data_IF_673158794049
#
_entry.id   IF_673158794049
#
_cell.length_a   1.000
_cell.length_b   1.000
_cell.length_c   1.000
_cell.angle_alpha   90.00
_cell.angle_beta   90.00
_cell.angle_gamma   90.00
#
_symmetry.space_group_name_H-M   'P 1'
#
loop_
_entity.id
_entity.type
_entity.pdbx_description
1 polymer ?
#
# COMPACT_ATOMS: atom_id res chain seq x y z
N UNK A 1 0.89 -10.79 21.78
CA UNK A 1 0.82 -10.50 20.49
C UNK A 1 0.53 -9.50 19.76
N UNK A 2 -1.04 -8.97 20.20
CA UNK A 2 -1.81 -7.78 20.21
C UNK A 2 -0.94 -6.51 20.55
N UNK A 3 -0.70 -6.48 22.24
CA UNK A 3 0.29 -5.63 22.48
C UNK A 3 1.51 -4.35 21.19
N UNK A 4 1.88 -5.34 19.97
CA UNK A 4 2.86 -5.24 19.12
C UNK A 4 2.13 -3.86 18.11
N UNK A 5 0.61 -4.16 17.79
CA UNK A 5 0.53 -3.87 16.88
C UNK A 5 -0.28 -2.09 17.25
N UNK A 6 0.48 -1.17 16.43
CA UNK A 6 -0.06 0.18 16.69
C UNK A 6 -1.30 0.42 15.94
N UNK A 7 -1.84 1.63 16.12
CA UNK A 7 -3.59 2.17 15.17
C UNK A 7 -2.77 2.50 14.14
N UNK A 8 -1.71 2.83 14.05
CA UNK A 8 -1.13 3.27 12.41
C UNK A 8 -0.44 2.03 11.77
N UNK A 9 -0.40 0.92 12.07
CA UNK A 9 0.48 0.09 11.52
C UNK A 9 -0.78 -1.31 10.55
N UNK A 10 -0.17 -1.08 9.30
CA UNK A 10 -0.84 -1.85 7.90
C UNK A 10 -0.03 -3.55 7.40
N UNK A 11 -0.46 -4.15 7.14
CA UNK A 11 0.05 -5.03 6.18
C UNK A 11 -0.56 -5.05 5.32
N UNK A 12 0.27 -5.43 3.84
CA UNK A 12 -0.11 -4.63 2.81
C UNK A 12 -0.10 -6.67 2.17
N UNK A 13 -1.20 -6.93 1.45
CA UNK A 13 -1.26 -8.54 1.01
C UNK A 13 -1.62 -7.82 -0.63
N UNK A 14 -0.88 -8.43 -1.91
CA UNK A 14 -1.36 -8.40 -3.52
C UNK A 14 -2.27 -9.68 -3.62
N UNK A 15 -3.44 -8.55 -3.82
CA UNK A 15 -4.64 -9.90 -3.98
C UNK A 15 -4.87 -10.30 -5.67
N UNK A 16 -4.59 -11.53 -5.92
CA UNK A 16 -5.07 -11.96 -7.12
C UNK A 16 -6.71 -11.67 -7.67
N UNK A 17 -6.71 -11.53 -9.10
CA UNK A 17 -8.07 -11.75 -9.30
C UNK A 17 -8.67 -13.56 -9.37
N UNK A 18 -7.70 -14.27 -9.03
CA UNK A 18 -8.29 -15.43 -9.21
C UNK A 18 -8.66 -15.71 -7.38
N UNK A 19 -8.10 -14.67 -6.54
CA UNK A 19 -8.50 -15.35 -5.12
C UNK A 19 -9.51 -13.81 -5.21
N UNK A 20 -10.01 -13.06 -5.83
CA UNK A 20 -10.84 -12.30 -5.90
C UNK A 20 -12.44 -12.93 -6.59
N UNK A 21 -12.00 -13.59 -7.39
CA UNK A 21 -13.23 -14.02 -8.14
C UNK A 21 -13.59 -15.56 -7.06
N UNK A 22 -12.65 -15.89 -5.76
CA UNK A 22 -13.53 -17.56 -5.28
C UNK A 22 -14.51 -17.00 -3.88
N UNK A 23 -15.58 -17.37 -4.23
CA UNK A 23 -17.01 -17.37 -3.91
C UNK A 23 -17.28 -16.46 -2.16
N UNK A 24 -15.94 -17.73 -1.54
CA UNK A 24 -15.79 -17.99 -0.24
C UNK A 24 -14.99 -16.94 0.57
N UNK A 25 -13.91 -16.22 -0.78
CA UNK A 25 -13.23 -15.10 -0.16
C UNK A 25 -13.04 -14.27 0.80
N UNK A 26 -13.97 -13.37 1.01
CA UNK A 26 -14.89 -12.46 2.14
C UNK A 26 -14.95 -13.16 3.50
N UNK A 27 -15.61 -14.17 3.32
CA UNK A 27 -16.22 -14.74 4.72
C UNK A 27 -14.80 -15.08 5.07
N UNK A 28 -14.19 -16.04 4.89
CA UNK A 28 -12.55 -16.99 4.90
C UNK A 28 -11.83 -15.37 5.69
N UNK A 29 -11.80 -14.19 4.84
CA UNK A 29 -11.30 -13.08 5.30
C UNK A 29 -12.20 -12.56 6.78
N UNK A 30 -12.92 -12.19 6.85
CA UNK A 30 -14.14 -12.44 8.00
C UNK A 30 -13.81 -13.03 9.22
N UNK A 31 -13.51 -14.57 8.92
CA UNK A 31 -13.37 -15.96 10.06
C UNK A 31 -12.06 -15.67 10.56
N UNK A 32 -11.05 -15.12 9.48
CA UNK A 32 -9.63 -15.04 10.03
C UNK A 32 -9.60 -13.84 10.92
N UNK A 33 -10.02 -12.68 10.62
CA UNK A 33 -9.76 -11.67 10.87
C UNK A 33 -10.31 -11.70 12.42
N UNK A 34 -11.70 -12.10 12.54
CA UNK A 34 -12.50 -12.66 14.07
C UNK A 34 -11.67 -13.82 14.37
N UNK A 35 -11.12 -14.55 14.09
CA UNK A 35 -10.25 -15.55 14.99
C UNK A 35 -9.09 -14.97 15.45
N UNK A 36 -8.68 -14.47 14.39
CA UNK A 36 -7.27 -13.43 15.20
C UNK A 36 -7.46 -12.60 16.04
N UNK A 37 -8.77 -11.71 16.50
CA UNK A 37 -8.53 -10.33 16.18
C UNK A 37 -8.11 -8.97 16.14
N UNK A 38 -7.98 -9.34 14.88
CA UNK A 38 -7.34 -8.49 13.88
C UNK A 38 -8.19 -7.51 13.54
N UNK A 39 -8.23 -6.22 13.85
CA UNK A 39 -8.77 -5.28 13.23
C UNK A 39 -8.77 -4.64 11.77
N UNK A 40 -9.58 -4.68 11.04
CA UNK A 40 -9.72 -4.94 9.50
C UNK A 40 -8.60 -3.60 9.02
N UNK A 41 -8.98 -2.55 9.48
CA UNK A 41 -8.02 -1.71 9.45
C UNK A 41 -6.60 -1.71 8.99
N UNK A 42 -6.66 -2.71 9.76
CA UNK A 42 -4.71 -3.05 9.70
C UNK A 42 -4.49 -4.06 8.28
N UNK A 43 -5.43 -4.50 7.79
CA UNK A 43 -5.34 -4.68 6.91
C UNK A 43 -5.42 -4.29 5.06
N UNK A 44 -4.48 -4.16 4.47
CA UNK A 44 -4.71 -3.18 3.36
C UNK A 44 -4.39 -4.44 1.84
N UNK A 45 -5.70 -4.29 1.21
CA UNK A 45 -5.38 -4.76 -0.53
C UNK A 45 -4.67 -4.38 -0.93
N UNK A 46 -4.03 -4.73 -2.21
CA UNK A 46 -3.19 -4.24 -3.28
C UNK A 46 -3.59 -5.03 -4.27
N UNK A 47 -4.13 -4.36 -5.61
CA UNK A 47 -4.73 -4.64 -6.73
C UNK A 47 -3.96 -3.82 -7.80
N UNK A 48 -3.31 -5.15 -8.68
CA UNK A 48 -2.38 -4.30 -9.37
C UNK A 48 -3.34 -3.26 -10.71
N UNK A 49 -3.00 -2.88 -11.56
CA UNK A 49 -3.72 -1.85 -12.58
C UNK A 49 -4.25 -2.58 -13.71
N UNK A 50 -3.41 -3.73 -14.41
CA UNK A 50 -3.78 -4.73 -15.06
C UNK A 50 -5.21 -5.05 -14.46
N UNK A 51 -5.30 -5.58 -13.23
CA UNK A 51 -6.64 -6.26 -12.44
C UNK A 51 -8.13 -5.56 -12.69
N UNK A 52 -8.30 -4.22 -12.22
CA UNK A 52 -8.99 -2.88 -12.72
C UNK A 52 -10.10 -3.38 -13.45
N UNK A 53 -9.57 -3.36 -15.19
CA UNK A 53 -10.60 -3.38 -16.03
C UNK A 53 -11.46 -4.88 -16.16
N UNK A 54 -10.59 -5.76 -15.55
CA UNK A 54 -11.44 -7.09 -15.28
C UNK A 54 -12.34 -7.54 -14.31
N UNK A 55 -12.30 -6.39 -13.33
CA UNK A 55 -13.49 -5.95 -12.26
C UNK A 55 -14.64 -6.17 -12.68
N UNK A 56 -15.55 -6.83 -12.68
CA UNK A 56 -17.12 -6.28 -12.75
C UNK A 56 -17.93 -6.52 -11.90
N UNK A 57 -19.12 -6.24 -12.09
CA UNK A 57 -20.47 -6.50 -11.30
C UNK A 57 -19.85 -7.28 -10.14
N UNK A 58 -19.79 -8.70 -9.68
CA UNK A 58 -20.08 -9.39 -9.10
C UNK A 58 -18.51 -9.29 -8.56
N UNK A 59 -17.62 -9.38 -8.79
CA UNK A 59 -16.38 -8.70 -8.11
C UNK A 59 -16.30 -7.19 -7.57
N UNK A 60 -17.16 -6.04 -8.15
CA UNK A 60 -17.01 -5.17 -7.38
C UNK A 60 -17.84 -5.08 -5.98
N UNK A 61 -18.69 -5.98 -6.05
CA UNK A 61 -19.77 -6.34 -4.85
C UNK A 61 -18.99 -6.89 -3.99
N UNK A 62 -18.27 -8.02 -3.76
CA UNK A 62 -17.23 -8.74 -3.44
C UNK A 62 -16.20 -7.47 -2.58
N UNK A 63 -15.50 -6.40 -3.35
CA UNK A 63 -14.72 -5.78 -3.05
C UNK A 63 -15.53 -4.21 -1.65
N UNK A 64 -16.42 -3.94 -2.39
CA UNK A 64 -17.55 -3.59 -1.24
C UNK A 64 -17.56 -3.98 0.01
N UNK A 65 -18.15 -5.27 -0.27
CA UNK A 65 -18.57 -6.49 1.15
C UNK A 65 -16.76 -5.99 2.04
N UNK A 66 -15.70 -6.26 1.45
CA UNK A 66 -14.37 -6.10 2.10
C UNK A 66 -14.19 -4.74 2.51
N UNK A 67 -14.47 -3.67 1.75
CA UNK A 67 -14.50 -2.42 2.37
C UNK A 67 -15.36 -1.85 3.42
N UNK A 68 -16.84 -2.40 3.71
CA UNK A 68 -17.53 -2.51 4.71
C UNK A 68 -17.11 -3.31 5.74
N UNK A 69 -15.76 -4.04 5.67
CA UNK A 69 -15.42 -4.64 6.78
C UNK A 69 -14.33 -3.55 7.73
N UNK A 70 -13.97 -2.89 6.89
CA UNK A 70 -12.52 -1.93 7.24
C UNK A 70 -11.60 -1.62 6.55
N UNK A 71 -11.99 -3.21 5.32
CA UNK A 71 -10.10 -2.98 4.64
C UNK A 71 -10.32 -1.87 3.63
N UNK A 72 -8.89 -1.86 3.53
CA UNK A 72 -8.54 -0.61 2.61
C UNK A 72 -7.68 -1.28 1.75
N UNK A 73 -8.09 0.02 0.32
CA UNK A 73 -7.05 -0.67 -1.02
C UNK A 73 -6.38 0.21 -1.64
N UNK A 74 -5.22 -0.52 -2.24
CA UNK A 74 -4.47 0.38 -2.79
C UNK A 74 -4.48 -0.02 -4.26
N UNK A 75 -4.30 0.65 -5.29
CA UNK A 75 -3.91 0.42 -6.54
C UNK A 75 -2.54 0.50 -7.12
N UNK A 76 -1.66 -0.75 -7.10
CA UNK A 76 -0.31 -1.31 -7.43
C UNK A 76 0.09 -0.51 -9.19
N UNK A 77 1.69 -0.84 -9.17
CA UNK A 77 1.96 -0.66 -11.00
C UNK A 77 1.54 0.04 -11.32
N UNK A 78 1.29 1.95 -10.83
CA UNK A 78 1.24 2.75 -11.58
C UNK A 78 2.11 3.46 -12.16
N UNK A 79 1.42 4.02 -12.96
CA UNK A 79 2.78 5.30 -14.43
C UNK A 79 3.71 3.81 -15.19
N UNK A 80 3.11 2.96 -15.34
CA UNK A 80 4.02 1.88 -16.53
C UNK A 80 2.63 1.23 -17.28
N UNK A 81 1.49 1.39 -16.86
CA UNK A 81 0.27 1.17 -17.66
C UNK A 81 -0.50 2.46 -17.58
N UNK A 82 -1.94 2.37 -17.96
CA UNK A 82 -2.81 3.13 -18.49
C UNK A 82 -3.39 2.90 -17.12
N UNK A 83 -3.41 4.16 -16.16
CA UNK A 83 -4.54 4.29 -15.17
C UNK A 83 -5.86 4.59 -15.45
N UNK A 84 -6.54 3.84 -15.13
CA UNK A 84 -8.38 4.03 -14.88
C UNK A 84 -8.52 4.70 -14.30
N UNK A 85 -8.49 6.20 -14.05
CA UNK A 85 -9.01 7.15 -12.92
C UNK A 85 -10.33 6.99 -12.73
N UNK A 86 -11.53 6.62 -13.51
CA UNK A 86 -12.77 6.32 -13.39
C UNK A 86 -12.54 5.41 -12.30
N UNK A 87 -12.36 4.00 -12.12
CA UNK A 87 -12.09 2.98 -11.47
C UNK A 87 -11.47 3.32 -9.91
N UNK A 88 -10.32 4.02 -9.93
CA UNK A 88 -10.26 4.68 -8.69
C UNK A 88 -11.07 5.34 -8.04
N UNK A 89 -12.03 6.17 -8.56
CA UNK A 89 -13.30 6.63 -7.31
C UNK A 89 -14.03 5.73 -7.62
N UNK A 90 -14.70 4.88 -8.59
CA UNK A 90 -15.62 3.49 -8.22
C UNK A 90 -14.94 2.91 -7.00
N UNK A 91 -14.00 2.30 -7.00
CA UNK A 91 -13.54 1.70 -5.85
C UNK A 91 -12.96 2.26 -4.78
N UNK A 92 -13.44 3.80 -4.71
CA UNK A 92 -12.40 4.30 -3.04
C UNK A 92 -11.25 4.34 -3.01
N UNK A 93 -10.44 4.01 -3.98
CA UNK A 93 -8.94 3.69 -3.61
C UNK A 93 -8.53 5.29 -2.51
N UNK A 94 -8.25 4.83 -1.65
CA UNK A 94 -7.05 6.04 -0.82
C UNK A 94 -5.73 6.24 -1.47
N UNK A 95 -4.99 5.43 -1.58
CA UNK A 95 -4.02 5.20 -2.15
C UNK A 95 -3.53 4.60 -3.31
N UNK A 96 -2.25 4.73 -4.12
CA UNK A 96 -1.70 4.43 -5.34
C UNK A 96 -0.13 3.95 -5.04
N UNK A 97 0.66 3.16 -5.48
CA UNK A 97 1.70 2.68 -5.58
C UNK A 97 2.32 2.76 -7.19
N UNK A 98 3.45 3.21 -6.99
CA UNK A 98 4.41 3.75 -8.40
C UNK A 98 4.77 2.60 -8.81
N UNK A 99 4.82 2.21 -10.01
CA UNK A 99 5.18 1.07 -10.67
C UNK A 99 6.82 0.94 -10.45
N UNK A 100 7.43 -0.12 -10.08
CA UNK A 100 8.51 -0.73 -9.46
C UNK A 100 9.63 -0.75 -10.71
N UNK A 101 9.09 -0.87 -12.13
CA UNK A 101 10.19 -0.16 -13.50
C UNK A 101 9.95 0.96 -13.19
N UNK A 102 8.76 1.83 -13.33
CA UNK A 102 9.34 3.41 -13.36
C UNK A 102 10.61 3.76 -12.47
N UNK A 103 9.90 3.49 -10.89
CA UNK A 103 11.41 3.98 -10.27
C UNK A 103 12.92 3.06 -10.47
N UNK A 104 12.79 2.61 -11.01
CA UNK A 104 14.16 1.67 -11.34
C UNK A 104 14.89 2.46 -12.63
N UNK A 105 13.98 3.06 -13.19
CA UNK A 105 14.96 3.93 -14.36
C UNK A 105 15.07 5.59 -13.65
N UNK A 106 14.17 5.87 -12.39
CA UNK A 106 14.61 7.17 -12.48
C UNK A 106 15.73 7.80 -12.10
N UNK A 107 16.62 6.83 -11.63
CA UNK A 107 18.05 7.32 -11.50
C UNK A 107 18.89 7.92 -12.82
N UNK A 108 18.57 7.10 -13.79
CA UNK A 108 19.56 6.96 -15.03
C UNK A 108 18.45 7.63 -16.22
N UNK A 109 17.04 8.12 -16.15
CA UNK A 109 16.32 8.87 -17.00
C UNK A 109 15.55 10.08 -16.11
N UNK A 110 15.74 11.37 -16.63
CA UNK A 110 14.76 12.31 -16.03
C UNK A 110 13.50 12.58 -16.87
N UNK A 111 13.37 11.89 -17.69
CA UNK A 111 11.87 12.03 -18.11
C UNK A 111 10.65 10.88 -17.34
N UNK A 112 11.46 9.84 -16.56
CA UNK A 112 10.87 8.78 -15.52
C UNK A 112 10.90 9.44 -14.10
N UNK A 113 11.53 9.95 -13.79
CA UNK A 113 11.67 10.93 -12.79
C UNK A 113 10.07 12.04 -12.60
N UNK A 114 9.91 13.20 -13.73
CA UNK A 114 9.81 14.02 -14.49
C UNK A 114 8.08 13.39 -13.80
N UNK A 115 8.24 11.98 -14.59
CA UNK A 115 6.80 11.30 -14.55
C UNK A 115 6.53 10.96 -12.74
N UNK A 116 7.43 10.44 -12.01
CA UNK A 116 6.99 10.12 -10.52
C UNK A 116 6.95 11.34 -10.19
N UNK A 117 7.07 12.48 -10.45
CA UNK A 117 6.56 13.51 -9.66
C UNK A 117 5.59 14.31 -10.15
N UNK A 118 5.29 14.12 -11.14
CA UNK A 118 4.13 14.50 -12.09
C UNK A 118 2.75 13.98 -11.19
N UNK A 119 3.07 12.55 -10.78
CA UNK A 119 1.74 11.32 -10.38
C UNK A 119 2.28 11.73 -8.98
N UNK A 120 3.28 12.11 -8.29
CA UNK A 120 3.12 12.72 -6.78
C UNK A 120 2.12 13.71 -6.31
N UNK A 121 2.46 14.60 -7.43
CA UNK A 121 1.60 15.94 -7.26
C UNK A 121 -0.03 15.41 -8.21
N UNK A 122 -0.48 14.74 -8.77
CA UNK A 122 -1.33 14.32 -9.40
C UNK A 122 -1.94 13.61 -8.16
N UNK A 123 -1.99 12.74 -7.23
CA UNK A 123 -2.11 11.87 -6.10
C UNK A 123 -2.39 13.00 -5.20
N UNK A 124 -1.52 14.13 -4.84
CA UNK A 124 -2.45 14.96 -3.85
C UNK A 124 -3.42 16.03 -4.18
N UNK A 125 -3.37 16.60 -5.61
CA UNK A 125 -4.53 17.40 -5.84
C UNK A 125 -5.81 16.62 -5.76
N UNK A 126 -6.06 15.11 -5.68
CA UNK A 126 -6.94 14.17 -5.94
C UNK A 126 -7.30 13.80 -4.43
N UNK A 127 -6.56 13.85 -3.88
CA UNK A 127 -6.52 13.40 -2.12
C UNK A 127 -6.17 12.12 -2.11
N UNK A 128 -5.25 11.55 -2.81
CA UNK A 128 -4.61 10.27 -2.45
C UNK A 128 -3.60 10.09 -1.76
N UNK A 129 -3.43 9.47 -1.54
CA UNK A 129 -1.69 9.01 -1.06
C UNK A 129 -0.93 8.32 -1.89
N UNK A 130 0.33 8.13 -1.90
CA UNK A 130 1.48 7.70 -2.90
C UNK A 130 1.84 7.43 -2.51
N UNK A 131 2.40 5.34 -2.43
CA UNK A 131 3.88 4.90 -2.23
C UNK A 131 4.61 4.71 -3.43
N UNK A 132 6.66 5.28 -3.19
CA UNK A 132 6.98 5.09 -3.91
C UNK A 132 8.03 3.17 -3.59
N UNK A 133 7.92 2.30 -4.18
CA UNK A 133 8.66 1.63 -3.97
C UNK A 133 10.00 1.51 -4.68
N UNK A 134 10.85 0.58 -3.81
CA UNK A 134 12.52 0.08 -4.30
C UNK A 134 12.73 1.57 -3.90
N UNK A 135 13.12 2.62 -3.33
CA UNK A 135 13.94 2.93 -2.60
C UNK A 135 15.31 2.44 -1.57
N UNK A 136 16.17 2.78 -2.83
CA UNK A 136 17.41 1.88 -2.36
C UNK A 136 18.85 2.80 -2.32
N UNK A 137 18.54 3.73 -2.58
CA UNK A 137 19.76 5.31 -2.42
C UNK A 137 19.07 6.47 -1.78
N UNK A 138 20.16 6.93 -0.82
CA UNK A 138 19.70 8.14 -0.31
C UNK A 138 19.25 9.49 -0.70
N UNK A 139 19.68 9.73 -2.22
CA UNK A 139 19.46 10.81 -2.83
C UNK A 139 17.97 10.35 -3.36
N UNK A 140 17.89 9.40 -4.48
CA UNK A 140 16.17 9.06 -4.65
C UNK A 140 15.31 9.49 -3.28
N UNK A 141 15.72 8.69 -2.10
CA UNK A 141 14.78 9.66 -0.83
C UNK A 141 15.16 10.62 -0.74
N UNK A 142 15.52 11.40 -0.69
CA UNK A 142 15.49 12.76 -0.08
C UNK A 142 14.66 13.41 -1.29
N UNK A 143 14.78 13.17 -2.88
CA UNK A 143 14.16 13.55 -4.49
C UNK A 143 12.86 13.57 -3.87
N UNK A 144 12.46 12.06 -3.58
CA UNK A 144 11.10 11.89 -3.59
C UNK A 144 10.27 12.71 -2.44
N UNK A 145 11.04 12.69 -0.96
CA UNK A 145 10.51 13.86 -0.08
C UNK A 145 10.17 14.96 -0.41
N UNK A 146 10.99 15.51 -1.08
CA UNK A 146 11.01 16.74 -1.79
C UNK A 146 10.17 17.34 -2.82
N UNK A 147 9.88 16.14 -3.14
CA UNK A 147 8.52 16.08 -3.98
C UNK A 147 7.28 15.46 -3.60
N UNK A 148 7.36 15.44 -2.03
CA UNK A 148 6.46 15.14 -1.17
C UNK A 148 5.78 13.97 -1.06
N UNK A 149 6.42 13.24 -1.76
CA UNK A 149 6.56 11.71 -1.40
C UNK A 149 6.55 11.06 0.12
N UNK A 150 5.48 11.00 0.65
CA UNK A 150 5.82 10.60 2.39
C UNK A 150 5.72 9.09 2.86
N UNK A 151 5.83 8.27 1.51
CA UNK A 151 5.04 7.06 1.83
C UNK A 151 6.43 6.20 1.45
N UNK A 152 7.03 5.28 1.66
CA UNK A 152 8.55 4.77 0.47
C UNK A 152 8.73 3.73 1.20
N UNK A 153 9.31 2.68 0.25
CA UNK A 153 9.79 1.62 0.83
C UNK A 153 10.62 1.09 -0.08
N UNK A 154 11.33 0.16 0.59
CA UNK A 154 12.91 -0.57 0.32
C UNK A 154 13.47 -0.71 0.52
N UNK A 155 14.53 -1.13 0.74
CA UNK A 155 15.93 -1.93 1.02
C UNK A 155 16.74 -0.75 2.17
N UNK A 156 16.78 0.65 1.56
CA UNK A 156 16.74 1.79 2.31
C UNK A 156 16.41 2.05 3.83
N UNK A 157 15.10 1.57 3.73
CA UNK A 157 14.25 1.85 4.50
C UNK A 157 14.09 0.55 5.72
N UNK A 158 13.69 -0.56 4.86
CA UNK A 158 14.08 -1.60 5.49
C UNK A 158 13.93 -3.22 4.36
N UNK A 159 14.96 -3.93 4.34
CA UNK A 159 14.95 -4.66 3.62
C UNK A 159 14.08 -6.17 4.14
N UNK A 160 13.76 -6.67 3.44
CA UNK A 160 12.99 -8.21 3.58
C UNK A 160 13.54 -8.85 4.74
N UNK A 161 12.54 -9.05 5.67
CA UNK A 161 13.03 -10.25 7.35
C UNK A 161 11.97 -10.71 7.52
N UNK A 162 12.65 -11.86 8.43
CA UNK A 162 11.76 -13.23 8.69
C UNK A 162 10.71 -12.76 9.98
N UNK A 163 9.64 -12.87 10.26
CA UNK A 163 8.91 -12.75 11.23
C UNK A 163 9.32 -12.55 12.47
N UNK A 164 10.27 -13.03 12.93
CA UNK A 164 10.77 -12.60 14.56
C UNK A 164 11.88 -11.58 14.24
N UNK A 165 12.30 -11.44 12.86
CA UNK A 165 12.97 -9.71 12.72
C UNK A 165 11.71 -8.52 12.73
N UNK A 166 10.95 -8.78 11.66
CA UNK A 166 10.13 -7.33 12.30
C UNK A 166 9.44 -7.81 13.60
N UNK A 167 9.05 -8.38 14.08
CA UNK A 167 8.27 -8.59 15.95
C UNK A 167 9.19 -7.75 16.81
N UNK A 168 11.21 -8.39 16.27
CA UNK A 168 11.80 -7.12 16.99
C UNK A 168 12.05 -5.88 16.89
N UNK A 169 11.92 -5.78 15.53
CA UNK A 169 11.74 -4.32 15.30
C UNK A 169 10.74 -3.39 15.66
N UNK A 170 8.93 -3.94 15.68
CA UNK A 170 8.34 -3.38 16.38
C UNK A 170 8.39 -3.44 18.03
N UNK A 171 9.03 -4.18 18.60
CA UNK A 171 8.97 -3.78 19.97
C UNK A 171 9.83 -2.48 20.32
N UNK A 172 10.94 -2.96 19.82
CA UNK A 172 12.18 -1.42 19.94
C UNK A 172 11.36 -0.59 19.72
N UNK A 173 10.86 -0.30 18.30
CA UNK A 173 10.29 1.18 17.73
C UNK A 173 9.34 1.56 18.81
N UNK A 174 8.46 0.32 19.36
CA UNK A 174 7.89 0.56 20.94
C UNK A 174 7.97 0.93 21.70
N UNK A 175 9.07 0.50 22.49
CA UNK A 175 9.73 1.17 23.49
C UNK A 175 10.32 2.70 23.47
N UNK A 176 11.16 3.11 22.22
CA UNK A 176 11.61 4.31 22.08
C UNK A 176 10.66 5.35 21.86
N UNK A 177 9.18 4.84 21.45
CA UNK A 177 8.02 6.05 21.64
C UNK A 177 7.00 6.03 22.59
N UNK A 178 7.68 5.60 23.80
CA UNK A 178 7.29 5.30 25.03
C UNK A 178 7.83 6.45 26.02
N UNK A 179 9.54 6.32 25.46
CA UNK A 179 10.05 7.26 26.29
C UNK A 179 9.76 8.83 26.03
N UNK A 180 9.93 8.96 24.96
CA UNK A 180 9.25 10.18 23.89
C UNK A 180 8.35 11.07 24.66
N UNK A 181 7.08 10.19 24.92
CA UNK A 181 5.96 10.65 25.47
C UNK A 181 5.84 10.79 26.94
N UNK A 182 7.06 10.52 28.04
CA UNK A 182 7.15 10.48 29.14
C UNK A 182 8.32 11.54 29.63
N UNK A 183 8.83 12.24 28.67
CA UNK A 183 9.77 13.45 28.22
C UNK A 183 9.13 14.84 28.19
#
# INVERSE_FOLDING_TARGET
>A
TQDLWREDQQIYYTLSLRELEHPSFTLSIKALLTKYAIKADTLVFTIHTETLPKIHNPLTLQLNSLKALGIQFVVDNVGYQTLPIQKLREFDVSTIRISHKLMAECPYMESSWNLVKGLVELTKSVGLNCIAPCVEEAEIHHLLLDAGCQLLQGNLIAPPSPATAITRMLIERNSLSREESTA
#
